data_IF_212083831705
#
_entry.id   IF_212083831705
#
_cell.length_a   1.000
_cell.length_b   1.000
_cell.length_c   1.000
_cell.angle_alpha   90.00
_cell.angle_beta   90.00
_cell.angle_gamma   90.00
#
_symmetry.space_group_name_H-M   'P 1'
#
loop_
_entity.id
_entity.type
_entity.pdbx_description
1 polymer ?
#
# COMPACT_ATOMS: atom_id res chain seq x y z
N UNK A 1 15.72 -26.19 -1.77
CA UNK A 1 16.01 -24.71 -2.06
C UNK A 1 15.55 -24.06 -2.86
N UNK A 2 14.52 -23.47 -2.85
CA UNK A 2 14.08 -22.37 -1.39
C UNK A 2 14.37 -21.37 -2.52
N UNK A 3 13.13 -20.43 -2.41
CA UNK A 3 12.97 -18.74 -2.08
C UNK A 3 11.57 -18.38 -2.18
N UNK A 4 10.87 -17.85 -0.63
CA UNK A 4 9.78 -17.59 -0.87
C UNK A 4 10.05 -16.23 -0.63
N UNK A 5 8.42 -15.76 -0.98
CA UNK A 5 8.03 -14.53 -0.81
C UNK A 5 7.75 -12.98 -1.75
N UNK A 6 6.72 -13.06 -1.87
CA UNK A 6 6.00 -11.28 -1.93
C UNK A 6 5.95 -10.74 -3.80
N UNK A 7 4.94 -10.59 -3.90
CA UNK A 7 3.57 -9.88 -3.64
C UNK A 7 2.75 -9.91 -4.34
N UNK A 8 1.28 -10.05 -4.05
CA UNK A 8 0.21 -9.66 -4.70
C UNK A 8 -0.79 -9.88 -3.90
N UNK A 9 -1.83 -8.71 -4.11
CA UNK A 9 -2.70 -8.66 -3.78
C UNK A 9 -4.16 -8.15 -4.65
N UNK A 10 -5.18 -9.26 -5.51
CA UNK A 10 -6.02 -7.85 -5.71
C UNK A 10 -7.16 -8.67 -5.86
N UNK A 11 -8.19 -8.59 -5.03
CA UNK A 11 -9.70 -8.46 -5.07
C UNK A 11 -10.54 -9.39 -5.50
N UNK A 12 -11.43 -9.70 -5.00
CA UNK A 12 -12.90 -10.39 -5.04
C UNK A 12 -13.93 -9.18 -5.83
N UNK A 13 -15.03 -9.52 -6.84
CA UNK A 13 -15.58 -8.80 -7.49
C UNK A 13 -16.72 -7.68 -6.05
N UNK A 14 -16.32 -6.08 -6.20
CA UNK A 14 -17.40 -5.36 -5.46
C UNK A 14 -17.00 -4.62 -6.77
N UNK A 15 -17.94 -4.12 -7.90
CA UNK A 15 -18.07 -2.88 -8.94
C UNK A 15 -16.88 -2.79 -9.35
N UNK A 16 -16.49 -3.53 -10.84
CA UNK A 16 -15.56 -3.56 -11.43
C UNK A 16 -14.86 -1.52 -11.46
N UNK A 17 -13.89 -1.43 -10.47
CA UNK A 17 -13.15 0.01 -10.88
C UNK A 17 -12.50 -0.04 -11.78
N UNK A 18 -13.14 0.58 -12.95
CA UNK A 18 -12.80 1.05 -14.50
C UNK A 18 -11.24 2.05 -13.85
N UNK A 19 -10.72 2.38 -15.07
CA UNK A 19 -9.41 2.60 -14.86
C UNK A 19 -9.64 4.30 -14.34
N UNK A 20 -10.63 4.74 -14.27
CA UNK A 20 -11.23 5.75 -13.78
C UNK A 20 -11.62 6.16 -12.25
N UNK A 21 -11.82 5.07 -11.45
CA UNK A 21 -12.44 5.15 -10.42
C UNK A 21 -11.23 5.12 -9.49
N UNK A 22 -11.80 6.63 -9.14
CA UNK A 22 -9.98 7.44 -8.22
C UNK A 22 -10.59 6.22 -6.59
N UNK A 23 -9.31 5.90 -6.63
CA UNK A 23 -9.53 5.15 -5.30
C UNK A 23 -9.01 6.42 -4.46
N UNK A 24 -8.84 7.10 -3.96
CA UNK A 24 -8.16 8.27 -3.11
C UNK A 24 -9.43 9.53 -3.56
N UNK A 25 -10.25 10.05 -2.50
CA UNK A 25 -11.14 11.46 -2.36
C UNK A 25 -10.37 12.22 -2.66
N UNK A 26 -10.13 13.09 -3.48
CA UNK A 26 -9.25 14.43 -3.73
C UNK A 26 -10.13 15.44 -2.38
N UNK A 27 -9.30 15.83 -1.01
CA UNK A 27 -9.86 16.48 -0.38
C UNK A 27 -10.22 18.02 -1.03
N UNK A 28 -10.15 18.35 -2.10
CA UNK A 28 -10.42 19.80 -2.56
C UNK A 28 -11.65 19.94 -3.51
N UNK A 29 -12.05 18.12 -3.97
CA UNK A 29 -12.84 18.55 -5.11
C UNK A 29 -14.12 17.95 -4.86
N UNK A 30 -14.70 19.04 -4.36
CA UNK A 30 -16.26 18.39 -3.88
C UNK A 30 -17.24 18.73 -5.22
N UNK A 31 -17.21 17.72 -6.50
CA UNK A 31 -18.13 17.66 -7.43
C UNK A 31 -18.86 16.06 -7.03
N UNK A 32 -20.08 16.91 -6.17
CA UNK A 32 -21.43 15.89 -6.47
C UNK A 32 -21.65 15.47 -8.36
N UNK A 33 -21.14 14.09 -8.54
CA UNK A 33 -21.72 13.68 -9.93
C UNK A 33 -23.31 12.67 -9.35
N UNK A 34 -23.96 14.14 -9.16
CA UNK A 34 -25.21 13.67 -9.50
C UNK A 34 -25.62 12.55 -10.42
N UNK A 35 -26.47 11.20 -9.79
CA UNK A 35 -26.88 10.25 -10.37
C UNK A 35 -27.10 10.35 -11.87
N UNK A 36 -26.35 9.82 -12.56
CA UNK A 36 -26.88 9.27 -14.35
C UNK A 36 -26.65 7.85 -14.58
N UNK A 37 -27.92 7.42 -14.10
CA UNK A 37 -28.44 6.31 -14.73
C UNK A 37 -29.58 5.80 -14.57
N UNK A 38 -29.84 5.92 -16.05
CA UNK A 38 -31.36 5.37 -17.13
C UNK A 38 -32.61 5.57 -15.90
N UNK A 39 -33.56 6.36 -15.89
CA UNK A 39 -35.19 6.59 -15.92
C UNK A 39 -35.32 6.19 -17.39
N UNK A 40 -35.30 4.70 -17.80
CA UNK A 40 -36.16 4.96 -19.38
C UNK A 40 -37.86 5.17 -18.70
N UNK A 41 -38.29 6.02 -19.37
CA UNK A 41 -39.80 6.08 -19.59
C UNK A 41 -40.86 4.50 -19.52
N UNK A 42 -41.52 3.83 -18.44
CA UNK A 42 -42.21 3.57 -19.17
C UNK A 42 -43.82 2.98 -17.53
N UNK A 43 -44.88 3.99 -17.75
CA UNK A 43 -45.75 4.27 -17.04
C UNK A 43 -46.25 3.59 -15.98
N UNK A 44 -46.78 4.08 -14.97
CA UNK A 44 -47.34 4.04 -13.48
C UNK A 44 -47.17 4.70 -12.24
N UNK A 45 -47.99 5.52 -11.84
CA UNK A 45 -48.94 6.28 -11.08
C UNK A 45 -48.20 6.52 -9.83
N UNK A 46 -48.09 7.89 -9.34
CA UNK A 46 -48.23 8.81 -8.14
C UNK A 46 -49.25 8.33 -7.27
N UNK A 47 -49.10 7.67 -6.31
CA UNK A 47 -49.37 8.14 -4.42
C UNK A 47 -48.67 7.92 -3.22
N UNK A 48 -48.46 8.92 -2.64
CA UNK A 48 -48.34 8.62 -1.22
C UNK A 48 -46.92 9.16 -0.56
N UNK A 49 -46.83 10.28 -0.60
CA UNK A 49 -46.09 10.89 0.94
C UNK A 49 -45.89 10.16 1.73
N UNK A 50 -45.02 9.25 2.11
CA UNK A 50 -44.88 8.53 3.52
C UNK A 50 -43.65 7.35 3.32
N UNK A 51 -43.28 7.24 2.54
CA UNK A 51 -42.05 6.43 1.80
C UNK A 51 -40.78 6.46 1.61
N UNK A 52 -40.41 7.98 2.29
CA UNK A 52 -39.06 8.45 2.94
C UNK A 52 -37.84 8.49 3.79
N UNK A 53 -38.69 8.04 4.99
CA UNK A 53 -38.41 8.38 6.29
C UNK A 53 -37.65 6.92 6.37
N UNK A 54 -38.41 5.68 6.54
CA UNK A 54 -37.91 4.45 6.55
C UNK A 54 -36.96 3.96 6.24
N UNK A 55 -36.55 4.56 4.42
CA UNK A 55 -35.56 3.87 3.92
C UNK A 55 -33.74 4.26 4.10
N UNK A 56 -33.94 5.57 4.46
CA UNK A 56 -32.57 6.18 5.02
C UNK A 56 -32.15 5.33 6.30
N UNK A 57 -32.92 4.88 7.60
CA UNK A 57 -32.20 4.07 8.16
C UNK A 57 -32.00 2.86 8.04
N UNK A 58 -32.57 2.26 7.39
CA UNK A 58 -32.05 0.64 6.65
C UNK A 58 -30.52 1.06 5.87
N UNK A 59 -30.47 2.04 5.02
CA UNK A 59 -29.93 2.73 4.29
C UNK A 59 -27.77 2.66 4.71
N UNK A 60 -28.61 3.18 6.54
CA UNK A 60 -27.57 3.15 7.44
C UNK A 60 -26.91 2.11 8.35
N UNK A 61 -27.85 1.51 8.28
CA UNK A 61 -27.45 -0.30 8.94
C UNK A 61 -27.09 -1.10 8.10
N UNK A 62 -27.21 -0.91 6.56
CA UNK A 62 -26.72 -1.48 5.80
C UNK A 62 -25.51 -1.21 5.14
N UNK A 63 -24.81 0.17 5.62
CA UNK A 63 -23.73 0.83 5.53
C UNK A 63 -22.80 0.54 6.65
N UNK A 64 -23.77 0.56 8.05
CA UNK A 64 -22.69 -0.66 9.30
C UNK A 64 -22.47 -1.35 8.55
N UNK A 65 -22.94 -2.32 8.62
CA UNK A 65 -22.71 -4.24 7.95
C UNK A 65 -22.14 -4.14 7.18
N UNK A 66 -21.94 -3.39 6.08
CA UNK A 66 -20.96 -3.50 5.03
C UNK A 66 -19.38 -2.98 5.58
N UNK A 67 -19.24 -2.06 6.32
CA UNK A 67 -18.38 -1.26 7.32
C UNK A 67 -17.58 -2.62 8.34
N UNK A 68 -18.81 -2.97 9.23
CA UNK A 68 -18.33 -4.51 9.67
C UNK A 68 -17.42 -5.15 8.85
N UNK A 69 -18.62 -5.77 8.16
CA UNK A 69 -17.46 -6.83 7.09
C UNK A 69 -16.25 -6.33 6.51
N UNK A 70 -16.24 -5.61 6.40
CA UNK A 70 -14.67 -4.92 5.80
C UNK A 70 -13.59 -4.80 6.84
N UNK A 71 -14.15 -4.18 7.83
CA UNK A 71 -13.43 -4.04 9.18
C UNK A 71 -13.14 -5.88 9.81
N UNK A 72 -13.81 -6.46 9.70
CA UNK A 72 -13.78 -7.67 10.33
C UNK A 72 -12.87 -8.86 9.84
N UNK A 73 -11.99 -9.05 10.62
CA UNK A 73 -10.51 -10.12 9.69
C UNK A 73 -10.86 -11.65 10.11
N UNK A 74 -10.92 -12.16 8.66
CA UNK A 74 -11.10 -13.78 8.59
C UNK A 74 -9.98 -14.37 8.96
N UNK A 75 -9.77 -14.84 9.82
CA UNK A 75 -8.82 -15.72 10.69
C UNK A 75 -8.66 -16.90 9.89
N UNK A 76 -9.66 -17.48 8.62
CA UNK A 76 -9.56 -18.72 8.29
C UNK A 76 -9.50 -18.53 6.70
N UNK A 77 -9.29 -17.44 6.14
CA UNK A 77 -8.51 -17.22 5.22
C UNK A 77 -7.25 -16.99 4.32
N UNK A 78 -6.35 -18.36 5.34
CA UNK A 78 -5.08 -18.63 4.93
C UNK A 78 -4.85 -19.23 3.55
N UNK A 79 -5.62 -19.81 3.02
CA UNK A 79 -5.43 -20.88 1.69
C UNK A 79 -5.62 -19.89 0.51
N UNK A 80 -4.34 -19.61 0.34
CA UNK A 80 -3.81 -18.60 -0.98
C UNK A 80 -4.76 -18.95 -2.32
N UNK A 81 -5.36 -19.92 -2.57
CA UNK A 81 -6.12 -20.17 -3.86
C UNK A 81 -7.26 -20.70 -3.68
N UNK A 82 -8.58 -19.21 -3.26
CA UNK A 82 -9.56 -19.00 -3.68
C UNK A 82 -9.31 -18.56 -5.48
N UNK A 83 -8.09 -18.65 -6.04
CA UNK A 83 -8.63 -18.27 -7.63
C UNK A 83 -8.44 -19.82 -8.28
N UNK A 84 -9.50 -19.94 -9.35
CA UNK A 84 -8.77 -21.57 -10.26
C UNK A 84 -7.73 -21.17 -11.15
N UNK A 85 -6.71 -21.86 -11.35
CA UNK A 85 -5.67 -22.16 -12.47
C UNK A 85 -5.83 -21.33 -13.58
N UNK A 86 -7.29 -21.46 -14.11
CA UNK A 86 -7.84 -21.09 -15.74
C UNK A 86 -8.05 -19.68 -15.56
N UNK A 87 -8.88 -18.92 -14.34
CA UNK A 87 -8.99 -17.80 -14.39
C UNK A 87 -7.44 -17.01 -13.74
N UNK A 88 -6.36 -17.49 -13.13
CA UNK A 88 -5.46 -17.09 -13.28
C UNK A 88 -4.40 -16.84 -14.66
N UNK A 89 -4.58 -17.80 -15.13
CA UNK A 89 -3.98 -17.97 -16.66
C UNK A 89 -4.69 -16.69 -17.57
N UNK A 90 -5.85 -16.26 -17.19
CA UNK A 90 -6.63 -15.53 -18.20
C UNK A 90 -6.65 -14.18 -17.84
N UNK A 91 -6.95 -13.75 -16.51
CA UNK A 91 -6.47 -12.43 -16.43
C UNK A 91 -4.95 -11.91 -16.47
N UNK A 92 -4.12 -12.93 -16.58
CA UNK A 92 -2.39 -12.72 -16.79
C UNK A 92 -2.05 -12.55 -18.44
N UNK A 93 -2.75 -13.02 -19.08
CA UNK A 93 -3.31 -12.85 -20.83
C UNK A 93 -3.96 -11.78 -21.11
N UNK A 94 -4.75 -10.98 -20.57
CA UNK A 94 -5.79 -9.60 -20.17
C UNK A 94 -4.92 -8.17 -19.52
N UNK A 95 -4.08 -8.86 -18.34
CA UNK A 95 -2.99 -7.86 -17.97
C UNK A 95 -1.64 -7.42 -19.24
N UNK A 96 -1.58 -8.74 -19.62
CA UNK A 96 -0.11 -8.67 -21.15
C UNK A 96 -0.62 -8.00 -21.95
N UNK A 97 -2.10 -7.94 -22.16
CA UNK A 97 -2.42 -7.31 -23.42
C UNK A 97 -2.47 -6.23 -22.77
N UNK A 98 -3.46 -5.54 -21.85
CA UNK A 98 -3.37 -4.19 -21.58
C UNK A 98 -2.03 -3.17 -21.29
N UNK A 99 -1.17 -3.98 -20.85
CA UNK A 99 -0.03 -3.23 -20.66
C UNK A 99 0.87 -3.17 -22.18
N UNK A 100 0.24 -4.17 -23.16
CA UNK A 100 1.42 -4.02 -24.44
C UNK A 100 0.25 -2.64 -25.05
N UNK A 101 -0.95 -2.42 -24.69
CA UNK A 101 -1.81 -1.66 -25.76
C UNK A 101 -1.50 -0.30 -25.11
N UNK A 102 -0.66 -0.22 -23.67
CA UNK A 102 -0.53 1.19 -23.46
C UNK A 102 1.02 1.48 -23.71
N UNK A 103 1.24 2.67 -24.58
CA UNK A 103 1.76 3.18 -25.69
C UNK A 103 3.11 3.66 -24.32
N UNK A 104 3.69 2.53 -23.67
CA UNK A 104 5.42 3.41 -23.15
C UNK A 104 6.12 3.78 -23.98
N UNK A 105 6.49 5.06 -23.87
CA UNK A 105 7.28 6.00 -25.04
C UNK A 105 8.77 5.07 -24.61
N UNK A 106 9.79 4.68 -25.63
CA UNK A 106 10.71 3.74 -25.82
C UNK A 106 11.69 4.55 -24.83
N UNK A 107 11.67 5.57 -23.96
CA UNK A 107 12.42 6.61 -23.62
C UNK A 107 12.36 6.12 -21.81
N UNK A 108 11.12 5.81 -21.72
CA UNK A 108 11.30 4.87 -20.24
C UNK A 108 11.04 3.35 -19.89
N UNK A 109 11.21 3.08 -21.44
CA UNK A 109 11.80 1.62 -21.37
C UNK A 109 12.93 0.91 -21.99
N UNK A 110 13.60 1.86 -21.78
CA UNK A 110 15.32 1.83 -22.34
C UNK A 110 15.99 2.53 -21.43
N UNK A 111 15.70 2.92 -19.97
CA UNK A 111 16.74 3.65 -19.32
C UNK A 111 17.33 2.04 -19.14
N UNK A 112 18.37 1.79 -19.95
CA UNK A 112 19.86 1.52 -19.79
C UNK A 112 20.08 1.57 -18.03
N UNK A 113 20.29 0.65 -16.84
CA UNK A 113 20.58 0.88 -16.17
C UNK A 113 21.87 2.03 -15.79
N UNK A 114 21.90 3.04 -15.59
CA UNK A 114 22.60 3.95 -15.24
C UNK A 114 24.13 3.03 -15.03
N UNK A 115 25.03 3.85 -15.52
CA UNK A 115 26.46 3.34 -15.98
C UNK A 115 26.81 3.93 -13.86
N UNK A 116 27.41 3.07 -13.19
CA UNK A 116 28.29 3.75 -12.30
C UNK A 116 29.22 4.93 -12.85
N UNK A 117 28.93 5.92 -12.05
CA UNK A 117 30.29 7.16 -12.02
C UNK A 117 29.30 7.94 -13.03
N UNK A 118 28.28 7.98 -13.82
CA UNK A 118 28.24 8.61 -15.21
C UNK A 118 28.07 9.87 -14.82
N UNK A 119 28.28 10.64 -13.36
CA UNK A 119 28.53 12.42 -13.28
C UNK A 119 29.60 12.26 -12.47
N UNK A 120 30.75 11.47 -12.71
CA UNK A 120 31.88 11.92 -12.23
C UNK A 120 32.54 12.19 -13.48
N UNK A 121 32.73 13.40 -13.86
CA UNK A 121 33.62 13.82 -15.12
C UNK A 121 35.27 14.22 -14.06
N UNK A 122 35.97 13.46 -14.83
CA UNK A 122 37.30 13.60 -15.05
C UNK A 122 37.85 13.49 -13.30
N UNK A 123 37.43 11.61 -13.12
CA UNK A 123 37.77 10.73 -11.95
C UNK A 123 39.38 11.49 -11.41
N UNK A 124 39.92 10.85 -12.53
CA UNK A 124 41.53 11.08 -11.84
C UNK A 124 41.71 12.63 -11.03
N UNK A 125 41.46 13.59 -11.68
CA UNK A 125 41.38 14.71 -10.86
C UNK A 125 40.59 14.19 -9.51
N UNK A 126 39.82 14.34 -8.91
CA UNK A 126 39.05 14.02 -8.02
C UNK A 126 40.02 12.86 -6.73
N UNK A 127 40.25 11.85 -7.78
CA UNK A 127 41.18 10.90 -6.88
C UNK A 127 42.20 11.33 -6.44
N UNK A 128 43.19 12.52 -7.14
CA UNK A 128 43.83 13.24 -7.18
C UNK A 128 44.11 14.25 -5.85
N UNK A 129 43.22 14.57 -5.39
CA UNK A 129 42.65 15.99 -4.77
C UNK A 129 43.06 15.52 -2.89
N UNK A 130 43.41 16.33 -2.50
CA UNK A 130 44.04 15.83 -0.73
C UNK A 130 42.61 15.06 -0.23
N UNK A 131 42.85 14.13 0.79
CA UNK A 131 42.11 13.53 1.40
C UNK A 131 41.22 14.87 2.38
N UNK A 132 40.54 13.60 3.11
CA UNK A 132 39.61 14.78 4.06
C UNK A 132 41.00 14.80 5.33
N UNK A 133 40.34 15.97 6.19
CA UNK A 133 41.28 17.03 7.12
C UNK A 133 41.40 15.27 8.19
N UNK A 134 42.34 15.59 9.02
CA UNK A 134 42.62 14.90 9.93
C UNK A 134 41.57 15.29 11.41
N UNK A 135 41.16 16.44 11.02
CA UNK A 135 40.84 17.34 12.08
C UNK A 135 38.96 16.75 12.04
N UNK A 136 38.48 16.55 10.47
CA UNK A 136 37.36 16.07 10.01
C UNK A 136 37.48 14.87 10.81
N UNK A 137 37.95 13.95 10.63
CA UNK A 137 37.86 12.14 10.59
C UNK A 137 37.98 12.27 12.43
N UNK A 138 38.85 12.92 12.75
CA UNK A 138 38.53 13.00 14.50
C UNK A 138 37.05 12.88 14.96
N UNK A 139 36.88 14.40 14.25
CA UNK A 139 35.52 14.64 14.77
C UNK A 139 34.24 13.92 14.40
N UNK A 140 33.99 12.99 13.11
CA UNK A 140 33.59 12.25 12.87
C UNK A 140 33.66 10.90 13.77
N UNK A 141 34.55 10.36 14.25
CA UNK A 141 35.17 9.54 15.33
C UNK A 141 34.47 9.60 16.38
N UNK A 142 34.66 10.94 17.00
CA UNK A 142 34.05 11.14 18.74
C UNK A 142 32.78 11.31 18.57
N UNK A 143 32.40 11.57 17.10
CA UNK A 143 30.78 12.01 17.04
C UNK A 143 29.93 10.12 16.98
N UNK A 144 30.60 9.27 16.50
CA UNK A 144 29.96 8.32 16.37
C UNK A 144 30.33 7.50 17.99
N UNK A 145 31.31 7.91 18.41
CA UNK A 145 31.86 6.95 19.74
C UNK A 145 30.64 7.83 20.80
N UNK A 146 30.53 8.80 21.12
CA UNK A 146 29.39 9.07 21.82
C UNK A 146 28.17 8.64 21.06
N UNK A 147 27.54 8.88 20.27
CA UNK A 147 26.22 8.37 19.68
C UNK A 147 26.51 6.60 19.90
N UNK A 148 27.35 5.82 19.96
CA UNK A 148 27.54 4.32 20.33
C UNK A 148 27.41 4.31 21.77
N UNK A 149 27.77 5.20 22.29
CA UNK A 149 27.90 5.35 23.88
C UNK A 149 26.55 5.76 24.46
N UNK A 150 25.77 6.55 23.79
CA UNK A 150 24.74 6.88 23.95
C UNK A 150 23.40 5.69 23.82
N UNK A 151 23.83 4.78 22.87
CA UNK A 151 22.91 3.45 22.25
C UNK A 151 23.02 2.73 23.63
N UNK A 152 24.12 2.30 24.12
CA UNK A 152 24.07 1.48 25.18
C UNK A 152 23.06 2.13 26.32
N UNK A 153 22.52 3.29 26.39
CA UNK A 153 21.96 3.58 27.47
C UNK A 153 20.75 3.23 27.52
N UNK A 154 20.11 3.00 25.82
CA UNK A 154 18.94 2.45 25.90
C UNK A 154 18.79 1.12 26.15
N UNK A 155 18.74 1.00 27.64
CA UNK A 155 18.18 -0.64 28.40
C UNK A 155 17.03 -0.62 29.06
N UNK A 156 16.76 -1.62 29.40
CA UNK A 156 15.20 -1.81 30.68
C UNK A 156 15.88 -1.49 31.45
N UNK A 157 15.91 -1.07 32.56
CA UNK A 157 16.35 -0.80 34.07
C UNK A 157 15.49 -1.89 35.00
N UNK A 158 15.94 -3.10 35.81
CA UNK A 158 14.98 -3.93 36.03
C UNK A 158 14.82 -3.25 37.30
N UNK A 159 13.65 -3.41 37.85
CA UNK A 159 12.97 -2.43 39.19
C UNK A 159 12.69 -3.56 40.32
N UNK A 160 11.80 -4.98 39.51
CA UNK A 160 11.30 -5.62 40.27
C UNK A 160 11.13 -7.46 39.70
N UNK A 161 11.18 -8.29 40.47
CA UNK A 161 11.01 -9.41 39.35
C UNK A 161 9.99 -9.35 38.74
N UNK A 162 10.09 -9.68 37.58
CA UNK A 162 9.11 -9.98 36.32
C UNK A 162 8.23 -11.70 36.66
N UNK A 163 9.28 -12.67 37.09
CA UNK A 163 8.47 -14.06 37.32
C UNK A 163 8.87 -14.10 38.64
N UNK A 164 7.99 -14.92 39.55
CA UNK A 164 8.34 -15.23 40.66
C UNK A 164 7.92 -16.69 41.10
N UNK A 165 8.93 -17.91 41.64
CA UNK A 165 8.77 -19.30 41.65
C UNK A 165 8.04 -19.54 42.50
N UNK A 166 6.94 -20.29 42.85
CA UNK A 166 5.98 -20.71 43.53
C UNK A 166 6.48 -22.06 44.23
N UNK A 167 7.32 -22.47 44.95
CA UNK A 167 8.31 -23.54 45.77
C UNK A 167 7.00 -24.09 46.38
N UNK A 168 6.57 -25.32 45.59
CA UNK A 168 5.89 -26.43 46.23
C UNK A 168 6.36 -26.39 47.49
N UNK A 169 5.60 -26.49 48.65
CA UNK A 169 6.18 -27.44 49.88
C UNK A 169 5.67 -29.11 50.20
#
# INVERSE_FOLDING_TARGET
MGCCCSTEDSSSLQDEPNAHTRLLQDPVSNSYQTGLNNSANEYGNSYGNSVAQKTDDQSAQYKVLQQIANKVIDVGALDCQTLEEHEYAERARVYAQSINKIHIPQSILRKKKPFLLMDVSNAERILSAPPISQADYNLMTAATENLSSAYHTIQVTHTKDLVVSLGKG
#
